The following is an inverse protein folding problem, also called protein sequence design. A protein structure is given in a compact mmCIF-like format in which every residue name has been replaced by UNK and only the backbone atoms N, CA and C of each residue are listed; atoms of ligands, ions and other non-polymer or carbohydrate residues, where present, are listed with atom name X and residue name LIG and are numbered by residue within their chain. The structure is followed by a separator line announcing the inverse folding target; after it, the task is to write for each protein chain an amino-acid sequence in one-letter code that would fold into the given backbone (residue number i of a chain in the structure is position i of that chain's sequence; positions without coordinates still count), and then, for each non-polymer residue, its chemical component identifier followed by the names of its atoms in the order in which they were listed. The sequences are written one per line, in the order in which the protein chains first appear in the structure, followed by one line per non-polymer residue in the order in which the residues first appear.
data_IF_478511871348
#
_entry.id   IF_478511871348
#
_cell.length_a   1.000
_cell.length_b   1.000
_cell.length_c   1.000
_cell.angle_alpha   90.00
_cell.angle_beta   90.00
_cell.angle_gamma   90.00
#
_symmetry.space_group_name_H-M   'P 1'
#
loop_
_entity.id
_entity.type
_entity.pdbx_description
1 polymer ?
#
# COMPACT_ATOMS: atom_id res chain seq x y z
N UNK A 1 40.55 2.17 39.63
CA UNK A 1 38.89 2.84 39.30
C UNK A 1 38.78 3.67 37.88
N UNK A 2 40.10 3.87 37.48
CA UNK A 2 39.91 4.14 36.06
C UNK A 2 39.57 3.45 34.80
N UNK A 3 39.59 2.42 35.13
CA UNK A 3 39.35 1.48 34.48
C UNK A 3 37.76 1.26 34.25
N UNK A 4 37.30 1.08 34.92
CA UNK A 4 35.73 0.99 35.23
C UNK A 4 35.15 2.63 34.91
N UNK A 5 35.53 3.51 34.75
CA UNK A 5 35.17 4.82 34.24
C UNK A 5 35.23 4.75 32.76
N UNK A 6 36.52 4.45 32.22
CA UNK A 6 36.52 4.37 30.75
C UNK A 6 35.92 3.29 30.20
N UNK A 7 35.19 2.31 31.16
CA UNK A 7 34.40 1.19 30.30
C UNK A 7 32.92 2.09 30.26
N UNK A 8 32.71 2.08 31.67
CA UNK A 8 31.14 2.86 31.23
C UNK A 8 31.20 4.37 30.40
N UNK A 9 32.51 4.80 30.13
CA UNK A 9 32.24 5.45 28.90
C UNK A 9 32.29 5.30 27.69
N UNK A 10 32.63 4.25 27.34
CA UNK A 10 32.74 3.29 25.85
C UNK A 10 31.38 2.65 26.02
N UNK A 11 30.41 2.18 27.13
CA UNK A 11 29.17 1.62 26.61
C UNK A 11 28.02 2.37 26.83
N UNK A 12 28.25 3.83 27.45
CA UNK A 12 26.90 5.34 26.96
C UNK A 12 27.67 5.53 25.56
N UNK A 13 29.36 5.98 24.91
CA UNK A 13 29.09 6.13 23.47
C UNK A 13 28.78 5.53 22.81
N UNK A 14 28.59 4.20 22.68
CA UNK A 14 27.90 2.85 22.26
C UNK A 14 26.50 2.90 21.92
N UNK A 15 25.71 3.31 22.79
CA UNK A 15 24.67 3.51 22.89
C UNK A 15 23.48 5.03 22.00
N UNK A 16 24.40 6.02 21.96
CA UNK A 16 24.34 6.89 21.05
C UNK A 16 24.09 6.66 18.91
N UNK A 17 24.94 5.72 18.76
CA UNK A 17 24.81 5.66 17.52
C UNK A 17 24.20 4.60 16.84
N UNK A 18 22.70 4.54 17.76
CA UNK A 18 22.00 3.69 17.29
C UNK A 18 20.35 4.39 16.32
N UNK A 19 20.72 5.39 15.21
CA UNK A 19 19.29 5.76 14.96
C UNK A 19 19.29 6.35 13.19
N UNK A 20 19.23 4.61 12.66
CA UNK A 20 18.87 4.96 11.51
C UNK A 20 17.55 4.61 10.97
N UNK A 21 16.72 5.53 11.83
CA UNK A 21 15.53 5.59 11.50
C UNK A 21 15.14 6.31 9.89
N UNK A 22 15.03 5.50 9.26
CA UNK A 22 14.13 5.99 8.43
C UNK A 22 12.96 6.66 8.33
N UNK A 23 12.31 7.66 7.64
CA UNK A 23 11.16 8.49 7.91
C UNK A 23 10.43 8.38 6.84
N UNK A 24 9.56 7.80 6.82
CA UNK A 24 8.52 7.11 5.76
C UNK A 24 7.74 8.02 5.86
N UNK A 25 7.27 9.53 4.37
CA UNK A 25 6.05 10.19 4.35
C UNK A 25 4.99 9.28 3.85
N UNK A 26 4.04 9.55 4.65
CA UNK A 26 2.44 8.57 4.42
C UNK A 26 1.65 9.01 4.05
N UNK A 27 1.12 8.25 2.75
CA UNK A 27 -0.33 9.11 2.20
C UNK A 27 -1.53 7.79 2.05
N UNK A 28 -2.83 8.67 2.07
CA UNK A 28 -4.01 7.18 2.32
C UNK A 28 -4.70 8.01 1.05
N UNK A 29 -4.77 7.02 0.09
CA UNK A 29 -5.10 6.98 -1.37
C UNK A 29 -6.80 7.68 -0.72
N UNK A 30 -7.66 7.55 0.09
CA UNK A 30 -8.61 7.31 0.15
C UNK A 30 -8.95 8.41 1.03
N UNK A 31 -8.13 9.36 1.72
CA UNK A 31 -8.34 10.78 2.57
C UNK A 31 -7.68 11.49 1.56
N UNK A 32 -6.69 11.61 0.68
CA UNK A 32 -6.24 12.31 -0.34
C UNK A 32 -6.77 12.39 -1.50
N UNK A 33 -8.13 11.89 -1.81
CA UNK A 33 -8.82 11.15 -3.15
C UNK A 33 -8.74 10.64 -3.94
N UNK A 34 -7.44 9.78 -3.99
CA UNK A 34 -6.01 9.78 -4.73
C UNK A 34 -6.34 8.04 -5.32
N UNK A 35 -7.67 8.03 -5.66
CA UNK A 35 -8.17 6.22 -6.05
C UNK A 35 -8.87 6.68 -7.78
N UNK A 36 -8.40 5.83 -8.50
CA UNK A 36 -8.84 5.86 -9.76
C UNK A 36 -8.79 4.47 -10.48
N UNK A 37 -10.17 4.42 -11.28
CA UNK A 37 -10.70 3.42 -12.05
C UNK A 37 -12.09 3.27 -11.42
N UNK A 38 -12.38 4.22 -10.60
CA UNK A 38 -13.82 3.76 -10.03
C UNK A 38 -14.70 4.95 -10.66
N UNK A 39 -16.20 4.53 -10.23
CA UNK A 39 -17.32 5.40 -10.45
C UNK A 39 -16.71 6.66 -10.17
N UNK A 40 -17.23 7.58 -11.07
CA UNK A 40 -17.29 9.07 -10.72
C UNK A 40 -18.77 9.97 -10.20
N UNK A 41 -18.63 11.02 -8.98
CA UNK A 41 -20.20 11.66 -8.74
C UNK A 41 -20.72 10.22 -7.97
N UNK A 42 -20.08 9.13 -7.65
CA UNK A 42 -21.38 8.21 -6.50
C UNK A 42 -20.14 8.47 -4.93
N UNK A 43 -21.59 7.38 -4.20
CA UNK A 43 -20.53 7.33 -2.78
C UNK A 43 -20.45 5.74 -2.72
N UNK A 44 -19.05 5.96 -2.73
CA UNK A 44 -18.70 4.24 -2.57
C UNK A 44 -17.98 4.29 -0.82
N UNK A 45 -18.28 3.80 -0.20
CA UNK A 45 -17.51 3.10 0.65
C UNK A 45 -16.01 2.16 0.30
N UNK A 46 -14.96 2.74 1.21
CA UNK A 46 -13.78 2.39 1.02
C UNK A 46 -13.08 1.94 -0.37
N UNK A 47 -12.52 0.47 -0.52
CA UNK A 47 -12.26 0.42 -2.23
C UNK A 47 -13.47 -0.53 -2.54
N UNK A 48 -14.90 -0.35 -2.33
CA UNK A 48 -16.03 -0.91 -3.21
C UNK A 48 -15.90 -0.31 -4.69
N UNK A 49 -16.31 -1.15 -5.27
CA UNK A 49 -16.72 -1.08 -6.69
C UNK A 49 -18.01 -0.51 -7.25
N UNK A 50 -19.11 -1.09 -6.03
CA UNK A 50 -20.26 -0.39 -6.72
C UNK A 50 -20.80 0.50 -5.75
N UNK A 51 -21.49 1.07 -5.64
CA UNK A 51 -22.23 2.47 -5.40
C UNK A 51 -22.51 2.01 -4.15
N UNK A 52 -22.82 2.54 -2.95
CA UNK A 52 -23.41 2.07 -1.80
C UNK A 52 -25.06 1.92 -1.61
N UNK A 53 -25.33 2.75 -2.13
CA UNK A 53 -27.07 2.55 -3.05
C UNK A 53 -27.40 1.53 -3.24
N UNK A 54 -26.63 0.63 -3.89
CA UNK A 54 -26.83 0.00 -4.85
C UNK A 54 -27.17 -2.27 -4.05
N UNK A 55 -26.67 -1.62 -2.37
CA UNK A 55 -26.71 -2.89 -1.81
C UNK A 55 -27.97 -3.27 -1.84
N UNK A 56 -29.48 -2.66 -1.56
CA UNK A 56 -29.90 -3.34 -0.95
C UNK A 56 -30.80 -3.77 -2.79
N UNK A 57 -30.41 -3.20 -3.93
CA UNK A 57 -30.98 -3.41 -5.21
C UNK A 57 -30.47 -4.45 -5.75
N UNK A 58 -29.27 -4.88 -5.42
CA UNK A 58 -28.77 -6.10 -6.19
C UNK A 58 -28.68 -7.60 -5.33
N UNK A 59 -28.71 -8.63 -5.73
CA UNK A 59 -28.21 -9.98 -5.05
C UNK A 59 -26.93 -10.01 -4.53
N UNK A 60 -27.12 -10.75 -3.11
CA UNK A 60 -26.51 -10.77 -2.11
C UNK A 60 -24.69 -10.92 -2.75
N UNK A 61 -24.63 -12.17 -3.74
CA UNK A 61 -23.39 -12.50 -3.85
C UNK A 61 -22.73 -11.55 -5.05
N UNK A 62 -23.19 -10.60 -5.68
CA UNK A 62 -22.92 -9.72 -6.66
C UNK A 62 -22.56 -8.37 -5.68
N UNK A 63 -23.41 -8.25 -4.47
CA UNK A 63 -23.01 -7.13 -3.75
C UNK A 63 -21.67 -7.23 -3.27
N UNK A 64 -21.53 -8.25 -2.51
CA UNK A 64 -20.34 -9.10 -2.10
C UNK A 64 -19.35 -9.34 -2.70
N UNK A 65 -19.53 -9.67 -4.29
CA UNK A 65 -18.03 -9.22 -5.06
C UNK A 65 -17.58 -7.76 -5.13
N UNK A 66 -19.23 -6.66 -5.25
CA UNK A 66 -18.55 -5.78 -5.69
C UNK A 66 -17.47 -4.96 -4.73
N UNK A 67 -17.20 -5.64 -3.62
CA UNK A 67 -16.62 -5.39 -2.35
C UNK A 67 -14.71 -5.75 -2.58
N UNK A 68 -14.52 -6.27 -3.74
CA UNK A 68 -13.30 -6.63 -4.53
C UNK A 68 -12.97 -5.11 -5.13
N UNK A 69 -11.61 -4.77 -4.64
CA UNK A 69 -11.25 -3.87 -5.39
C UNK A 69 -10.11 -3.90 -6.79
N UNK A 70 -10.80 -4.90 -7.63
CA UNK A 70 -10.42 -5.67 -8.90
C UNK A 70 -10.31 -4.05 -9.70
N UNK A 71 -9.16 -3.47 -10.71
CA UNK A 71 -8.95 -2.82 -11.83
C UNK A 71 -9.04 -1.29 -10.71
N UNK A 72 -8.90 -1.07 -9.37
CA UNK A 72 -8.59 0.10 -9.12
C UNK A 72 -7.26 0.46 -9.27
N UNK A 73 -6.93 1.72 -9.02
CA UNK A 73 -5.23 1.85 -8.80
C UNK A 73 -4.94 3.34 -8.38
N UNK A 74 -3.70 3.81 -7.90
CA UNK A 74 -3.29 5.08 -7.34
C UNK A 74 -2.23 5.25 -8.84
N UNK A 75 -2.14 6.26 -9.25
CA UNK A 75 -1.61 7.20 -10.20
C UNK A 75 -0.75 8.20 -9.50
N UNK A 76 1.10 7.98 -9.01
CA UNK A 76 1.30 8.96 -8.33
C UNK A 76 2.77 9.34 -9.36
N UNK A 77 3.85 10.47 -9.13
CA UNK A 77 4.89 11.12 -9.08
C UNK A 77 5.37 11.10 -7.82
N UNK A 78 6.53 10.26 -7.88
CA UNK A 78 7.71 10.34 -7.19
C UNK A 78 9.34 10.53 -7.52
N UNK A 79 9.63 11.12 -6.69
CA UNK A 79 11.37 10.89 -6.70
C UNK A 79 12.32 10.55 -5.77
N UNK A 80 11.33 9.49 -5.44
CA UNK A 80 11.85 8.59 -4.06
C UNK A 80 12.50 7.43 -4.10
N UNK A 81 13.62 7.18 -4.04
CA UNK A 81 14.31 6.05 -4.24
C UNK A 81 13.66 4.47 -3.76
N UNK A 82 12.59 4.31 -2.80
CA UNK A 82 11.64 3.68 -2.05
C UNK A 82 10.17 3.87 -2.46
N UNK A 83 9.70 3.23 -2.56
CA UNK A 83 8.25 2.99 -2.15
C UNK A 83 7.75 1.96 -1.09
N UNK A 84 6.96 2.26 -0.30
CA UNK A 84 6.45 1.17 0.74
C UNK A 84 5.22 1.76 0.65
N UNK A 85 4.24 0.35 0.67
CA UNK A 85 2.76 0.34 0.35
C UNK A 85 2.49 -0.92 2.02
N UNK A 86 1.70 -0.01 2.59
CA UNK A 86 0.70 -0.82 3.67
C UNK A 86 -0.21 -0.79 3.55
N UNK A 87 -1.01 -2.34 3.41
CA UNK A 87 -2.41 -2.60 3.19
C UNK A 87 -3.01 -3.55 3.48
N UNK A 88 -4.48 -3.78 4.13
CA UNK A 88 -5.01 -4.63 4.67
C UNK A 88 -5.90 -5.53 3.35
N UNK A 89 -6.30 -6.88 3.57
CA UNK A 89 -7.31 -7.31 3.31
C UNK A 89 -8.78 -8.16 3.99
N UNK A 90 -9.74 -7.82 3.37
CA UNK A 90 -10.59 -8.44 4.07
C UNK A 90 -11.10 -10.11 3.71
N UNK A 91 -10.88 -10.65 2.95
CA UNK A 91 -11.10 -11.73 1.99
C UNK A 91 -9.59 -13.08 2.36
N UNK A 92 -9.83 -14.00 1.93
CA UNK A 92 -8.48 -15.05 1.79
C UNK A 92 -7.33 -14.44 0.97
N UNK A 93 -6.01 -14.94 1.60
CA UNK A 93 -5.22 -14.73 0.88
C UNK A 93 -4.96 -14.95 -1.34
N UNK A 94 -5.54 -16.00 -1.27
CA UNK A 94 -5.56 -17.17 -2.68
C UNK A 94 -6.27 -17.98 -2.65
N UNK A 95 -6.77 -18.15 -3.94
CA UNK A 95 -7.26 -19.14 -4.46
C UNK A 95 -7.25 -20.79 -4.56
N UNK A 96 -7.28 -21.83 -4.38
CA UNK A 96 -6.98 -22.92 -5.01
C UNK A 96 -6.39 -22.60 -6.85
N UNK A 97 -6.82 -21.91 -7.51
CA UNK A 97 -6.43 -21.62 -8.60
C UNK A 97 -5.86 -19.89 -9.08
N UNK A 98 -5.58 -19.52 -8.11
CA UNK A 98 -4.99 -18.18 -8.08
C UNK A 98 -3.92 -17.57 -6.81
N UNK A 99 -2.91 -17.84 -7.48
CA UNK A 99 -1.66 -17.17 -6.11
C UNK A 99 -2.19 -16.24 -5.72
N UNK A 100 -1.73 -15.60 -4.16
CA UNK A 100 -1.72 -14.77 -3.28
C UNK A 100 -1.08 -13.08 -4.49
N UNK A 101 -0.09 -13.26 -5.17
CA UNK A 101 -0.06 -11.84 -5.85
C UNK A 101 -1.15 -11.78 -6.90
N UNK A 102 -2.19 -12.70 -7.13
CA UNK A 102 -3.54 -12.61 -7.75
C UNK A 102 -4.43 -12.57 -7.47
N UNK A 103 -4.72 -12.70 -5.99
CA UNK A 103 -6.01 -12.28 -5.02
C UNK A 103 -5.94 -11.03 -4.47
N UNK A 104 -4.76 -10.88 -3.48
CA UNK A 104 -4.73 -10.15 -2.42
C UNK A 104 -3.52 -9.08 -2.81
N UNK A 105 -2.43 -9.88 -3.88
CA UNK A 105 -1.17 -8.69 -4.14
C UNK A 105 -1.49 -7.24 -4.86
N UNK A 106 -0.05 -6.32 -4.70
CA UNK A 106 -0.40 -5.29 -5.46
C UNK A 106 0.45 -5.63 -6.91
N UNK A 107 0.63 -4.76 -8.03
CA UNK A 107 1.21 -4.47 -9.13
C UNK A 107 1.66 -3.04 -9.39
N UNK A 108 2.67 -2.85 -9.58
CA UNK A 108 3.97 -1.67 -9.38
C UNK A 108 4.19 -1.64 -10.95
N UNK A 109 3.70 -0.56 -11.14
CA UNK A 109 3.71 -0.18 -13.18
C UNK A 109 4.58 1.28 -12.38
N UNK A 110 5.84 1.12 -13.22
CA UNK A 110 6.36 2.62 -13.37
C UNK A 110 6.77 2.90 -14.64
N UNK A 111 6.94 4.41 -15.42
CA UNK A 111 7.19 4.92 -16.00
C UNK A 111 8.31 5.86 -16.10
N UNK A 112 9.59 5.58 -17.08
CA UNK A 112 10.70 6.03 -17.28
C UNK A 112 10.44 7.33 -17.86
N UNK A 113 10.11 8.57 -17.48
CA UNK A 113 9.99 9.45 -18.55
C UNK A 113 11.44 9.95 -19.58
N UNK A 114 11.97 9.73 -19.14
CA UNK A 114 13.75 10.09 -19.90
C UNK A 114 14.26 8.83 -20.76
N UNK A 115 13.86 7.75 -20.66
CA UNK A 115 13.89 6.86 -21.33
C UNK A 115 12.79 6.61 -22.54
N UNK A 116 11.53 6.74 -22.11
CA UNK A 116 10.36 6.30 -22.44
C UNK A 116 9.60 4.95 -22.29
N UNK A 117 10.25 4.15 -21.43
CA UNK A 117 9.91 2.94 -21.05
C UNK A 117 9.05 2.53 -19.82
N UNK A 118 8.46 1.40 -19.58
CA UNK A 118 7.76 0.52 -18.57
C UNK A 118 8.42 -0.41 -17.96
N UNK A 119 8.62 -0.06 -16.25
CA UNK A 119 9.05 -1.26 -15.63
C UNK A 119 7.99 -1.76 -15.04
N UNK A 120 7.54 -3.06 -14.70
CA UNK A 120 6.73 -3.89 -13.95
C UNK A 120 7.24 -4.65 -12.68
N UNK A 121 7.08 -4.42 -11.54
CA UNK A 121 6.92 -4.99 -10.08
C UNK A 121 5.66 -5.64 -9.62
N UNK A 122 6.07 -6.94 -9.45
CA UNK A 122 4.67 -7.49 -8.71
C UNK A 122 4.92 -7.31 -7.03
N UNK A 123 4.31 -6.53 -6.25
CA UNK A 123 4.17 -6.57 -4.79
C UNK A 123 3.69 -7.94 -3.66
#
# INVERSE_FOLDING_TARGET
MFSKVALTAFLLLSFSAIKAQESYSWFSPLEDKHVEGRLENQKLSAFNRLPDELESQVRKPVWELGKNSAGFYIDFQTTSPEIMVQYQVAGGLNMPHMPTTGVSGLDLYAYDTVNKEWGLWQL
#
